data_IF_628263426896
#
_entry.id   IF_628263426896
#
_cell.length_a   1.000
_cell.length_b   1.000
_cell.length_c   1.000
_cell.angle_alpha   90.00
_cell.angle_beta   90.00
_cell.angle_gamma   90.00
#
_symmetry.space_group_name_H-M   'P 1'
#
loop_
_entity.id
_entity.type
_entity.pdbx_description
1 polymer ?
#
# COMPACT_ATOMS: atom_id res chain seq x y z
N UNK A 1 -15.17 -3.08 7.14
CA UNK A 1 -15.26 -3.21 5.42
C UNK A 1 -16.51 -4.56 4.95
N UNK A 2 -17.37 -4.30 4.90
CA UNK A 2 -18.42 -5.21 3.97
C UNK A 2 -17.40 -6.82 3.64
N UNK A 3 -18.21 -7.79 3.62
CA UNK A 3 -17.25 -9.09 2.86
C UNK A 3 -16.86 -8.26 1.20
N UNK A 4 -17.47 -7.74 1.05
CA UNK A 4 -17.40 -7.38 -1.00
C UNK A 4 -16.47 -6.57 -1.15
N UNK A 5 -16.47 -5.57 -0.35
CA UNK A 5 -15.40 -4.52 -0.38
C UNK A 5 -13.85 -4.55 0.33
N UNK A 6 -13.80 -5.93 1.24
CA UNK A 6 -12.72 -6.15 1.39
C UNK A 6 -11.88 -7.12 0.51
N UNK A 7 -12.76 -8.23 -0.48
CA UNK A 7 -11.92 -9.06 -1.43
C UNK A 7 -11.96 -8.03 -2.67
N UNK A 8 -12.53 -6.97 -3.23
CA UNK A 8 -12.57 -5.96 -3.44
C UNK A 8 -11.30 -5.01 -3.26
N UNK A 9 -10.74 -4.80 -2.46
CA UNK A 9 -9.41 -3.68 -1.86
C UNK A 9 -8.51 -4.44 -1.88
N UNK A 10 -8.72 -5.87 -2.05
CA UNK A 10 -7.44 -6.41 -1.67
C UNK A 10 -6.90 -7.05 -3.69
N UNK A 11 -7.74 -6.96 -4.08
CA UNK A 11 -7.78 -7.34 -6.01
C UNK A 11 -7.37 -6.26 -6.39
N UNK A 12 -7.90 -4.83 -5.47
CA UNK A 12 -6.80 -3.33 -6.50
C UNK A 12 -5.63 -3.38 -5.64
N UNK A 13 -5.40 -3.73 -4.80
CA UNK A 13 -3.81 -3.71 -4.29
C UNK A 13 -3.00 -4.42 -5.02
N UNK A 14 -3.51 -5.67 -5.34
CA UNK A 14 -2.88 -6.64 -6.54
C UNK A 14 -2.82 -6.29 -7.89
N UNK A 15 -4.14 -6.01 -8.20
CA UNK A 15 -3.68 -4.52 -9.81
C UNK A 15 -2.53 -3.28 -9.51
N UNK A 16 -2.85 -2.94 -8.39
CA UNK A 16 -1.81 -1.73 -8.22
C UNK A 16 -0.52 -2.58 -8.35
N UNK A 17 -0.25 -3.00 -7.46
CA UNK A 17 1.42 -3.69 -7.62
C UNK A 17 1.33 -4.33 -9.17
N UNK A 18 0.94 -4.82 -9.98
CA UNK A 18 0.69 -5.17 -11.55
C UNK A 18 1.32 -4.04 -11.85
N UNK A 19 0.68 -2.78 -11.76
CA UNK A 19 0.73 -1.36 -12.91
C UNK A 19 2.18 -1.25 -12.28
N UNK A 20 2.10 -1.02 -10.80
CA UNK A 20 4.02 -0.46 -10.49
C UNK A 20 5.07 -1.24 -10.82
N UNK A 21 5.13 -2.53 -11.03
CA UNK A 21 5.73 -3.46 -11.82
C UNK A 21 6.05 -3.57 -13.18
N UNK A 22 5.00 -3.42 -13.84
CA UNK A 22 4.92 -2.75 -15.68
C UNK A 22 5.64 -2.02 -15.42
N UNK A 23 5.70 -0.74 -14.93
CA UNK A 23 5.84 0.63 -14.64
C UNK A 23 7.41 0.50 -14.41
N UNK A 24 7.47 0.04 -13.20
CA UNK A 24 9.24 -0.34 -13.17
C UNK A 24 10.22 -0.92 -14.21
N UNK A 25 8.99 -2.06 -14.59
CA UNK A 25 10.15 -3.05 -15.28
C UNK A 25 10.70 -2.24 -16.99
N UNK A 26 9.07 -1.07 -17.46
CA UNK A 26 9.77 -0.21 -18.63
C UNK A 26 10.58 0.44 -17.96
N UNK A 27 10.58 0.71 -17.28
CA UNK A 27 11.20 2.28 -16.99
C UNK A 27 12.94 1.55 -16.26
N UNK A 28 13.02 0.43 -16.13
CA UNK A 28 14.87 -0.53 -15.76
C UNK A 28 15.12 -0.56 -17.13
N UNK A 29 14.35 -1.42 -18.04
CA UNK A 29 14.66 -1.40 -19.36
C UNK A 29 15.25 -0.30 -20.58
N UNK A 30 14.50 0.61 -20.25
CA UNK A 30 15.08 2.28 -20.96
C UNK A 30 16.06 2.69 -20.60
N UNK A 31 16.69 1.94 -18.81
CA UNK A 31 17.93 2.64 -18.02
C UNK A 31 19.09 1.92 -18.95
N UNK A 32 18.64 0.45 -18.75
CA UNK A 32 19.97 -0.11 -18.82
C UNK A 32 20.32 -1.15 -20.02
N UNK A 33 19.18 -1.13 -20.86
CA UNK A 33 19.09 -1.21 -21.93
C UNK A 33 19.93 -2.97 -22.38
N UNK A 34 19.74 -4.12 -21.45
CA UNK A 34 20.35 -5.47 -22.18
C UNK A 34 19.38 -6.56 -22.14
N UNK A 35 18.82 -7.56 -23.16
CA UNK A 35 18.18 -8.29 -22.98
C UNK A 35 18.12 -9.47 -22.37
N UNK A 36 18.56 -9.29 -21.15
CA UNK A 36 18.56 -10.43 -19.67
C UNK A 36 17.32 -9.88 -19.06
N UNK A 37 16.86 -9.06 -19.38
CA UNK A 37 15.99 -7.97 -17.81
C UNK A 37 14.61 -8.81 -17.06
N UNK A 38 14.73 -9.98 -18.11
CA UNK A 38 13.61 -10.87 -16.98
C UNK A 38 14.56 -11.25 -15.92
N UNK A 39 15.66 -11.24 -15.48
CA UNK A 39 16.11 -12.22 -14.52
C UNK A 39 16.43 -11.08 -13.22
N UNK A 40 16.54 -9.61 -14.00
CA UNK A 40 16.31 -8.12 -13.01
C UNK A 40 15.24 -8.22 -12.32
N UNK A 41 14.39 -8.34 -13.03
CA UNK A 41 12.81 -8.28 -12.28
C UNK A 41 12.60 -9.39 -11.45
N UNK A 42 12.78 -10.74 -11.82
CA UNK A 42 12.98 -12.39 -10.88
C UNK A 42 13.25 -11.71 -9.90
N UNK A 43 15.18 -10.92 -9.76
CA UNK A 43 15.02 -11.10 -8.77
C UNK A 43 14.54 -10.19 -7.41
N UNK A 44 13.86 -8.92 -7.74
CA UNK A 44 12.86 -8.37 -7.00
C UNK A 44 11.94 -9.04 -6.41
N UNK A 45 11.65 -10.39 -7.13
CA UNK A 45 10.46 -11.05 -7.01
C UNK A 45 10.78 -12.24 -5.92
N UNK A 46 12.32 -13.21 -6.06
CA UNK A 46 12.29 -13.69 -5.13
C UNK A 46 12.33 -13.33 -3.31
N UNK A 47 12.63 -12.32 -2.94
CA UNK A 47 12.35 -12.33 -1.68
C UNK A 47 10.91 -12.43 -1.29
N UNK A 48 10.21 -12.24 -2.33
CA UNK A 48 8.46 -12.46 -2.12
C UNK A 48 7.92 -13.68 -2.06
N UNK A 49 8.43 -14.79 -2.99
CA UNK A 49 8.33 -16.02 -3.14
C UNK A 49 9.01 -16.53 -1.98
N UNK A 50 10.45 -16.68 -1.31
CA UNK A 50 10.65 -16.80 -0.13
C UNK A 50 9.55 -16.63 0.87
N UNK A 51 9.44 -15.53 1.61
CA UNK A 51 8.16 -15.08 2.50
C UNK A 51 6.65 -15.74 2.08
N UNK A 52 6.27 -16.51 0.88
CA UNK A 52 5.15 -16.91 0.27
C UNK A 52 5.30 -18.52 1.14
N UNK A 53 6.40 -18.45 0.95
CA UNK A 53 6.69 -20.19 1.40
C UNK A 53 7.10 -20.18 2.77
N UNK A 54 7.69 -19.43 3.96
CA UNK A 54 8.03 -19.19 4.69
C UNK A 54 6.27 -19.30 5.66
N UNK A 55 5.81 -18.50 5.23
CA UNK A 55 4.33 -17.97 5.72
C UNK A 55 3.44 -19.68 5.28
N UNK A 56 3.38 -20.29 4.44
CA UNK A 56 2.67 -21.18 3.58
C UNK A 56 3.58 -22.58 5.35
N UNK A 57 4.38 -22.80 5.55
CA UNK A 57 5.40 -23.57 6.46
C UNK A 57 4.84 -23.08 8.10
N UNK A 58 4.64 -22.11 7.96
CA UNK A 58 4.90 -21.47 9.56
C UNK A 58 3.20 -21.98 9.98
N UNK A 59 3.29 -23.09 11.13
CA UNK A 59 1.85 -23.50 11.48
C UNK A 59 1.12 -22.46 12.76
N UNK A 60 1.91 -21.41 12.74
CA UNK A 60 0.85 -20.70 14.04
C UNK A 60 0.01 -19.42 13.72
N UNK A 61 -0.78 -20.09 15.02
CA UNK A 61 -2.14 -19.24 14.99
C UNK A 61 -2.05 -17.89 15.58
N UNK A 62 -1.43 -17.22 14.43
CA UNK A 62 -1.02 -15.66 14.87
C UNK A 62 -2.04 -15.14 14.54
N UNK A 63 -2.48 -13.79 15.78
CA UNK A 63 -3.90 -12.86 15.39
C UNK A 63 -2.95 -11.85 14.69
N UNK A 64 -3.92 -11.16 14.10
CA UNK A 64 -3.63 -10.06 13.44
C UNK A 64 -3.56 -8.91 14.38
N UNK A 65 -2.77 -8.01 15.20
CA UNK A 65 -2.43 -7.25 15.81
C UNK A 65 -2.98 -5.75 15.67
N UNK A 66 -3.97 -4.98 15.90
CA UNK A 66 -4.06 -3.97 15.65
C UNK A 66 -3.41 -2.90 15.39
N UNK A 67 -1.69 -2.88 16.05
CA UNK A 67 -0.55 -2.18 15.44
C UNK A 67 -0.25 -2.15 13.85
N UNK A 68 -0.44 -3.90 13.74
CA UNK A 68 0.48 -3.99 12.38
C UNK A 68 -0.79 -4.19 11.29
N UNK A 69 -1.99 -3.91 12.03
CA UNK A 69 -2.98 -3.96 10.93
C UNK A 69 -3.41 -2.27 10.73
N UNK A 70 -3.13 -1.53 11.37
CA UNK A 70 -2.96 -0.15 10.90
C UNK A 70 -1.81 0.21 10.43
N UNK A 71 -0.84 -0.13 10.56
CA UNK A 71 0.89 0.37 10.35
C UNK A 71 0.64 -0.41 8.86
N UNK A 72 0.13 -1.16 8.82
CA UNK A 72 0.79 -1.63 7.00
C UNK A 72 -0.39 -0.49 5.60
N UNK A 73 -1.35 0.02 6.63
CA UNK A 73 -2.09 0.86 5.76
C UNK A 73 -1.50 2.02 5.68
N UNK A 74 -0.82 2.76 6.93
CA UNK A 74 -0.10 3.95 5.98
C UNK A 74 1.41 3.54 5.36
N UNK A 75 1.96 2.40 5.37
CA UNK A 75 3.25 2.13 4.71
C UNK A 75 3.17 1.74 3.43
N UNK A 76 1.76 1.50 2.86
CA UNK A 76 1.35 0.68 2.06
C UNK A 76 1.47 2.72 0.96
N UNK A 77 0.28 3.70 1.62
CA UNK A 77 -0.08 5.30 1.02
C UNK A 77 1.93 5.93 1.08
N UNK A 78 2.59 5.37 1.99
CA UNK A 78 3.88 5.87 2.09
C UNK A 78 5.20 5.53 0.85
N UNK A 79 4.60 3.72 0.82
CA UNK A 79 5.64 3.29 -0.30
C UNK A 79 5.10 3.86 -1.77
N UNK A 80 3.82 4.17 -1.58
CA UNK A 80 3.47 5.05 -3.22
C UNK A 80 3.57 6.23 -3.53
N UNK A 81 3.86 6.96 -2.30
CA UNK A 81 4.24 8.51 -2.54
C UNK A 81 5.97 8.51 -2.85
N UNK A 82 6.54 7.18 -2.14
CA UNK A 82 8.71 7.54 -2.30
C UNK A 82 8.34 7.00 -3.80
N UNK A 83 7.47 6.15 -4.58
CA UNK A 83 7.41 5.27 -5.61
C UNK A 83 7.29 6.68 -6.80
N UNK A 84 5.56 7.31 -6.59
CA UNK A 84 5.45 8.35 -7.39
C UNK A 84 6.37 9.72 -7.66
N UNK A 85 7.17 9.83 -6.61
CA UNK A 85 8.65 10.96 -6.12
C UNK A 85 9.57 10.28 -7.08
N UNK A 86 9.72 9.40 -6.77
CA UNK A 86 11.21 8.78 -7.09
C UNK A 86 11.42 8.54 -8.45
N UNK A 87 10.12 8.20 -9.54
CA UNK A 87 10.19 7.73 -10.56
C UNK A 87 10.34 9.15 -11.62
N UNK A 88 9.56 10.24 -11.13
CA UNK A 88 9.90 11.50 -12.44
C UNK A 88 11.16 12.40 -11.62
N UNK A 89 11.93 12.01 -10.78
CA UNK A 89 13.40 12.33 -9.86
C UNK A 89 14.11 11.55 -10.74
N UNK A 90 14.02 10.07 -10.80
CA UNK A 90 15.26 9.39 -11.55
C UNK A 90 15.41 10.01 -13.11
N UNK A 91 14.34 10.53 -13.78
CA UNK A 91 14.73 10.68 -15.03
C UNK A 91 14.91 12.34 -15.19
N UNK A 92 15.46 13.17 -14.11
CA UNK A 92 15.72 14.23 -14.21
C UNK A 92 17.43 14.32 -13.46
N UNK A 93 17.56 13.58 -12.37
CA UNK A 93 18.93 13.83 -11.66
C UNK A 93 19.80 13.19 -12.43
N UNK A 94 21.13 13.20 -12.50
CA UNK A 94 22.28 12.58 -12.90
C UNK A 94 22.32 11.05 -12.51
N UNK A 95 23.31 10.01 -13.46
CA UNK A 95 22.65 9.12 -13.64
C UNK A 95 23.37 8.04 -12.73
N UNK A 96 24.05 8.16 -11.36
CA UNK A 96 24.44 7.85 -10.08
C UNK A 96 23.03 7.76 -9.39
N UNK A 97 22.56 9.29 -9.44
CA UNK A 97 21.24 9.10 -8.33
C UNK A 97 19.96 8.64 -8.85
N UNK A 98 19.90 8.46 -9.75
CA UNK A 98 19.37 7.66 -10.92
C UNK A 98 19.16 6.19 -10.77
N UNK A 99 20.34 5.88 -10.49
CA UNK A 99 20.30 4.39 -10.44
C UNK A 99 19.68 4.10 -8.94
N UNK A 100 20.48 4.80 -8.09
CA UNK A 100 20.28 4.55 -6.53
C UNK A 100 18.31 4.74 -6.58
N UNK A 101 17.69 6.11 -6.89
CA UNK A 101 16.45 6.20 -7.06
C UNK A 101 15.75 4.98 -6.97
N UNK A 102 16.02 4.14 -8.29
CA UNK A 102 15.71 3.06 -9.11
C UNK A 102 15.81 2.10 -8.33
N UNK A 103 16.86 1.49 -7.78
CA UNK A 103 16.81 0.78 -6.09
C UNK A 103 15.72 1.03 -5.61
N UNK A 104 15.61 2.12 -5.20
CA UNK A 104 14.36 2.83 -4.06
C UNK A 104 13.24 2.14 -4.55
N UNK A 105 12.89 2.29 -5.44
CA UNK A 105 11.66 2.22 -6.59
C UNK A 105 11.53 0.47 -6.27
N UNK A 106 12.27 -0.18 -6.38
CA UNK A 106 12.61 -1.68 -6.60
C UNK A 106 12.32 -1.98 -5.27
N UNK A 107 13.22 -1.45 -3.83
CA UNK A 107 12.85 -1.65 -2.32
C UNK A 107 11.16 -1.54 -2.43
N UNK A 108 10.38 -0.47 -2.96
CA UNK A 108 9.43 -0.48 -2.54
C UNK A 108 8.53 -1.08 -2.73
N UNK A 109 8.84 -1.71 -3.93
CA UNK A 109 7.82 -2.96 -4.76
C UNK A 109 7.92 -3.81 -3.78
N UNK A 110 9.11 -4.75 -3.69
CA UNK A 110 9.13 -5.71 -2.46
C UNK A 110 8.37 -5.42 -0.92
N UNK A 111 8.89 -4.13 -0.24
CA UNK A 111 7.76 -4.04 0.63
C UNK A 111 6.04 -4.29 0.25
N UNK A 112 5.89 -3.51 -0.91
CA UNK A 112 4.88 -3.72 -1.08
C UNK A 112 4.39 -4.58 -1.23
N UNK A 113 4.46 -5.76 -1.59
CA UNK A 113 4.05 -7.06 -1.97
C UNK A 113 3.98 -7.52 -0.11
N UNK A 114 4.75 -7.55 0.58
CA UNK A 114 4.90 -8.12 1.88
C UNK A 114 3.29 -6.94 2.57
N UNK A 115 3.42 -6.11 2.05
CA UNK A 115 2.09 -5.18 2.65
C UNK A 115 0.91 -5.24 2.18
N UNK A 116 0.64 -6.27 0.82
CA UNK A 116 -0.59 -7.29 0.34
C UNK A 116 -1.21 -7.88 0.98
N UNK A 117 0.41 -9.10 1.36
CA UNK A 117 0.21 -10.12 2.03
C UNK A 117 -0.82 -9.99 3.27
N UNK A 118 -0.45 -9.03 4.43
CA UNK A 118 -0.72 -8.75 5.42
C UNK A 118 -2.24 -8.29 5.34
N UNK A 119 -2.37 -7.38 3.69
CA UNK A 119 -4.16 -6.87 3.88
C UNK A 119 -4.74 -8.13 3.73
N UNK A 120 -4.30 -9.12 3.45
CA UNK A 120 -5.19 -10.26 2.20
C UNK A 120 -5.34 -11.00 3.40
N UNK A 121 -4.60 -10.99 4.82
CA UNK A 121 -5.24 -11.19 5.98
C UNK A 121 -5.49 -12.90 6.37
N UNK A 122 -5.07 -13.69 5.29
CA UNK A 122 -5.14 -15.16 5.07
C UNK A 122 -4.59 -15.76 5.97
N UNK A 123 -3.59 -15.48 6.39
CA UNK A 123 -2.96 -16.42 7.49
C UNK A 123 -3.73 -16.38 9.09
N UNK A 124 -4.21 -15.26 9.44
CA UNK A 124 -5.14 -14.81 10.24
C UNK A 124 -7.07 -15.31 9.99
N UNK A 125 -6.84 -16.92 10.09
CA UNK A 125 -7.79 -17.43 10.21
C UNK A 125 -8.92 -17.09 11.10
N UNK A 126 -8.33 -17.16 12.34
CA UNK A 126 -9.05 -17.19 13.59
C UNK A 126 -8.78 -15.63 14.14
N UNK A 127 -8.36 -14.81 13.47
CA UNK A 127 -8.52 -13.13 14.50
C UNK A 127 -8.41 -12.17 13.01
N UNK A 128 -9.61 -11.56 12.64
CA UNK A 128 -8.87 -10.40 11.53
C UNK A 128 -10.04 -9.34 12.14
N UNK A 129 -9.09 -7.97 11.38
CA UNK A 129 -9.35 -6.91 11.88
C UNK A 129 -10.33 -5.66 11.32
N UNK A 130 -10.73 -4.99 11.18
CA UNK A 130 -11.72 -4.20 9.92
C UNK A 130 -11.59 -2.78 10.56
N UNK A 131 -12.15 -2.12 10.16
CA UNK A 131 -12.71 -0.78 10.24
C UNK A 131 -13.78 -0.46 10.33
N UNK A 132 -14.63 0.10 11.88
CA UNK A 132 -16.05 0.19 11.80
C UNK A 132 -16.82 0.78 10.49
N UNK A 133 -18.15 0.42 10.16
CA UNK A 133 -18.73 1.01 9.23
C UNK A 133 -19.13 2.64 9.46
N UNK A 134 -18.61 3.01 10.78
CA UNK A 134 -18.87 4.80 11.05
C UNK A 134 -17.87 5.59 11.01
N UNK A 135 -16.60 4.96 10.88
CA UNK A 135 -15.27 5.76 10.05
C UNK A 135 -15.31 5.96 8.68
N UNK A 136 -15.36 7.04 9.41
CA UNK A 136 -15.26 8.42 8.01
C UNK A 136 -14.07 9.48 8.17
N UNK A 137 -13.64 10.07 7.12
CA UNK A 137 -12.89 11.09 7.19
C UNK A 137 -13.70 12.35 7.36
N UNK A 138 -13.39 13.43 8.60
CA UNK A 138 -13.93 14.90 7.98
C UNK A 138 -13.95 15.12 6.68
N UNK A 139 -14.78 16.21 6.84
CA UNK A 139 -14.90 16.75 5.47
C UNK A 139 -13.78 18.01 5.13
N UNK A 140 -12.71 18.22 6.39
CA UNK A 140 -11.62 19.20 5.91
C UNK A 140 -10.34 18.04 5.51
N UNK A 141 -10.35 17.16 6.33
CA UNK A 141 -9.81 15.94 5.47
C UNK A 141 -9.16 15.62 4.25
N UNK A 142 -10.75 14.76 3.95
CA UNK A 142 -11.09 15.11 2.73
C UNK A 142 -10.75 15.91 2.11
N UNK A 143 -10.99 17.28 1.73
CA UNK A 143 -10.18 18.64 1.25
C UNK A 143 -9.05 18.48 0.49
N UNK A 144 -8.49 18.39 1.99
CA UNK A 144 -7.05 18.18 2.32
C UNK A 144 -6.74 17.13 1.36
N UNK A 145 -6.98 15.87 1.50
CA UNK A 145 -6.58 14.94 0.32
C UNK A 145 -6.80 15.24 -1.00
N UNK A 146 -7.80 15.99 -1.63
CA UNK A 146 -8.05 16.42 -2.76
C UNK A 146 -7.20 17.86 -2.97
N UNK A 147 -7.03 18.21 -2.35
CA UNK A 147 -5.74 19.40 -2.31
C UNK A 147 -4.36 19.00 -2.58
N UNK A 148 -3.89 17.90 -1.73
CA UNK A 148 -3.35 17.07 -2.22
C UNK A 148 -2.91 16.18 -3.12
N UNK A 149 -3.56 15.52 -4.02
CA UNK A 149 -3.50 15.40 -4.98
C UNK A 149 -3.34 16.54 -5.90
N UNK A 150 -4.29 17.58 -5.94
CA UNK A 150 -3.85 18.46 -7.08
C UNK A 150 -2.57 19.13 -6.87
N UNK A 151 -2.24 19.26 -6.18
CA UNK A 151 -0.33 19.93 -5.81
C UNK A 151 0.34 18.97 -6.15
N UNK A 152 0.19 17.73 -6.46
CA UNK A 152 0.68 16.54 -6.66
C UNK A 152 1.21 16.32 -8.45
N UNK A 153 -0.61 16.68 -8.91
CA UNK A 153 -0.57 17.00 -10.57
C UNK A 153 0.53 18.29 -11.06
N UNK A 154 0.49 19.44 -10.39
CA UNK A 154 0.89 20.36 -10.14
C UNK A 154 2.65 20.26 -10.15
N UNK A 155 2.86 19.50 -9.31
CA UNK A 155 4.41 19.48 -9.44
C UNK A 155 5.06 18.70 -10.24
N UNK A 156 4.34 17.17 -10.36
CA UNK A 156 4.61 16.79 -12.14
C UNK A 156 4.33 17.41 -13.19
N UNK A 157 3.26 18.33 -13.54
CA UNK A 157 3.23 19.36 -14.59
C UNK A 157 4.88 19.93 -14.65
N UNK A 158 5.54 20.58 -13.11
CA UNK A 158 5.97 21.33 -13.15
C UNK A 158 7.91 20.82 -13.72
N UNK A 159 8.01 19.36 -13.05
CA UNK A 159 8.77 18.77 -13.44
C UNK A 159 8.95 18.28 -14.68
N UNK A 160 8.08 17.54 -15.14
CA UNK A 160 8.41 17.61 -16.76
C UNK A 160 7.94 18.30 -17.63
N UNK A 161 8.02 19.32 -17.24
CA UNK A 161 8.30 20.72 -17.79
C UNK A 161 9.67 21.41 -18.47
N UNK A 162 10.44 21.27 -17.24
CA UNK A 162 12.03 21.43 -17.14
C UNK A 162 12.20 20.00 -17.72
N UNK A 163 12.10 19.14 -17.74
CA UNK A 163 13.00 18.09 -18.47
C UNK A 163 12.71 18.02 -19.84
N UNK A 164 12.13 18.42 -20.69
CA UNK A 164 11.90 18.39 -21.93
C UNK A 164 13.43 19.18 -22.73
N UNK A 165 13.90 20.26 -22.25
CA UNK A 165 14.49 21.40 -22.77
C UNK A 165 16.01 20.65 -22.76
N UNK A 166 16.41 19.54 -21.84
CA UNK A 166 17.85 19.19 -21.57
C UNK A 166 18.16 17.96 -21.86
N UNK A 167 17.12 16.94 -22.74
CA UNK A 167 16.79 15.67 -23.31
C UNK A 167 17.51 15.30 -24.34
N UNK A 168 19.11 14.84 -24.27
CA UNK A 168 19.72 14.52 -25.50
C UNK A 168 19.56 13.62 -26.79
N UNK A 169 18.90 12.64 -26.01
CA UNK A 169 18.28 11.16 -26.93
C UNK A 169 17.00 11.44 -26.77
N UNK A 170 16.35 10.29 -27.94
CA UNK A 170 15.13 10.09 -28.42
C UNK A 170 14.58 9.17 -27.17
N UNK A 171 15.56 8.45 -26.94
CA UNK A 171 14.98 7.08 -25.60
C UNK A 171 14.90 7.97 -24.57
N UNK A 172 15.59 9.32 -23.82
CA UNK A 172 15.28 9.94 -22.98
C UNK A 172 14.09 10.60 -22.81
N UNK A 173 13.47 10.93 -24.26
CA UNK A 173 12.32 11.68 -24.37
C UNK A 173 11.30 10.95 -24.15
N UNK A 174 11.26 9.53 -24.83
CA UNK A 174 9.92 8.38 -24.86
C UNK A 174 9.96 7.90 -23.36
N UNK A 175 11.20 7.59 -22.74
CA UNK A 175 10.88 7.16 -21.29
C UNK A 175 10.32 8.49 -20.34
N UNK A 176 10.59 9.54 -20.73
CA UNK A 176 9.84 11.07 -19.97
C UNK A 176 8.57 10.77 -20.18
N UNK A 177 7.85 11.08 -21.67
CA UNK A 177 6.36 10.75 -21.85
C UNK A 177 5.30 9.63 -21.25
N UNK A 178 6.36 8.29 -21.16
CA UNK A 178 5.90 7.28 -20.17
C UNK A 178 5.75 7.73 -19.03
N UNK A 179 6.94 7.92 -18.54
CA UNK A 179 6.93 8.51 -16.98
C UNK A 179 5.49 9.63 -16.25
N UNK A 180 5.82 10.35 -17.48
CA UNK A 180 4.70 11.35 -17.17
C UNK A 180 3.22 10.47 -17.01
N UNK A 181 2.93 9.89 -18.02
CA UNK A 181 1.66 9.41 -17.93
C UNK A 181 1.76 8.52 -16.91
N UNK A 182 2.39 7.57 -16.39
CA UNK A 182 2.79 6.36 -15.58
C UNK A 182 2.65 7.57 -13.96
N UNK A 183 2.94 8.65 -13.67
CA UNK A 183 3.11 9.33 -12.51
C UNK A 183 1.37 10.08 -12.16
N UNK A 184 0.70 10.48 -13.33
CA UNK A 184 -0.48 10.65 -13.29
C UNK A 184 -1.29 9.49 -12.92
N UNK A 185 -1.22 8.46 -13.96
CA UNK A 185 -1.63 7.27 -12.93
C UNK A 185 -1.76 6.59 -11.87
N UNK A 186 -0.43 6.81 -11.61
CA UNK A 186 -0.26 5.91 -9.87
C UNK A 186 -0.82 7.19 -8.83
N UNK A 187 -0.61 8.59 -9.07
CA UNK A 187 -1.67 9.59 -8.48
C UNK A 187 -2.80 9.30 -8.01
N UNK A 188 -3.61 8.97 -8.94
CA UNK A 188 -5.18 8.77 -9.39
C UNK A 188 -5.29 7.49 -8.59
N UNK A 189 -4.55 6.61 -8.71
CA UNK A 189 -5.01 5.40 -8.81
C UNK A 189 -4.20 5.16 -6.29
N UNK A 190 -3.39 5.84 -6.51
CA UNK A 190 -3.23 6.36 -4.80
C UNK A 190 -4.49 7.07 -4.13
N UNK A 191 -5.20 7.45 -4.10
CA UNK A 191 -6.37 7.77 -3.61
C UNK A 191 -7.14 7.07 -2.52
N UNK A 192 -7.38 5.84 -2.93
CA UNK A 192 -8.37 4.94 -1.57
C UNK A 192 -6.92 4.51 -1.01
N UNK A 193 -5.71 4.50 -1.29
CA UNK A 193 -4.74 4.14 0.03
C UNK A 193 -4.53 5.14 0.47
N UNK A 194 -4.20 6.48 0.42
CA UNK A 194 -4.35 8.10 1.05
C UNK A 194 -5.08 7.60 1.86
N UNK A 195 -6.79 7.63 1.43
CA UNK A 195 -7.71 7.15 2.16
C UNK A 195 -7.84 6.16 3.41
N UNK A 196 -7.26 5.56 3.21
CA UNK A 196 -7.57 4.29 3.95
C UNK A 196 -6.36 4.73 4.83
N UNK A 197 -4.53 5.19 4.85
CA UNK A 197 -4.22 5.73 5.49
C UNK A 197 -4.58 6.60 6.58
N UNK A 198 -5.43 7.92 5.58
CA UNK A 198 -6.32 8.54 6.62
C UNK A 198 -7.30 8.09 7.73
N UNK A 199 -8.12 7.13 7.18
CA UNK A 199 -9.07 6.43 7.61
C UNK A 199 -8.20 5.53 9.38
N UNK A 200 -7.30 5.13 8.84
CA UNK A 200 -6.35 4.21 9.71
C UNK A 200 -5.93 5.44 10.77
N UNK A 201 -5.51 6.56 10.65
CA UNK A 201 -4.74 7.60 11.57
C UNK A 201 -6.05 7.97 12.32
N UNK A 202 -7.08 8.35 11.62
CA UNK A 202 -8.54 8.83 13.06
C UNK A 202 -9.16 7.12 13.66
N UNK A 203 -8.47 6.17 13.48
CA UNK A 203 -9.33 5.17 14.01
C UNK A 203 -9.46 4.67 15.75
N UNK A 204 -9.84 5.20 16.36
CA UNK A 204 -9.87 4.82 17.61
C UNK A 204 -10.54 3.70 17.87
N UNK A 205 -10.90 2.73 17.30
CA UNK A 205 -12.51 1.73 17.41
C UNK A 205 -11.73 0.86 15.95
N UNK A 206 -11.35 -0.48 16.38
CA UNK A 206 -11.47 -1.61 15.65
C UNK A 206 -12.74 -2.74 15.66
N UNK A 207 -13.61 -3.06 14.69
CA UNK A 207 -13.59 -4.28 15.04
C UNK A 207 -13.00 -5.22 14.28
N UNK A 208 -13.19 -6.43 15.18
CA UNK A 208 -12.91 -8.11 15.14
C UNK A 208 -13.85 -9.45 14.93
N UNK A 209 -13.00 -10.19 14.04
CA UNK A 209 -14.09 -11.15 13.77
C UNK A 209 -13.09 -12.57 13.90
N UNK A 210 -13.65 -13.68 14.35
CA UNK A 210 -13.16 -14.38 14.70
C UNK A 210 -13.23 -16.13 15.27
N UNK A 211 -12.45 -16.38 16.50
CA UNK A 211 -13.04 -17.80 16.61
C UNK A 211 -11.86 -17.48 18.31
N UNK A 212 -13.05 -17.36 19.75
CA UNK A 212 -12.12 -17.45 21.04
C UNK A 212 -11.46 -18.27 21.53
N UNK A 213 -10.11 -17.83 21.43
CA UNK A 213 -8.87 -18.95 22.19
C UNK A 213 -9.58 -20.17 22.74
N UNK A 214 -10.63 -20.00 23.70
CA UNK A 214 -11.06 -20.48 25.17
C UNK A 214 -11.66 -21.50 24.54
N UNK A 215 -13.50 -20.44 24.13
CA UNK A 215 -14.67 -21.67 24.13
C UNK A 215 -14.61 -22.05 22.59
N UNK A 216 -13.66 -22.11 21.60
CA UNK A 216 -13.90 -21.87 20.34
C UNK A 216 -14.84 -21.79 19.58
N UNK A 217 -15.48 -20.88 19.75
CA UNK A 217 -16.90 -20.19 19.44
C UNK A 217 -16.67 -18.79 18.56
N UNK A 218 -17.68 -18.67 17.87
CA UNK A 218 -17.68 -17.08 16.93
C UNK A 218 -17.48 -16.37 17.94
N UNK A 219 -16.33 -15.09 17.81
CA UNK A 219 -16.15 -14.08 18.67
C UNK A 219 -15.81 -12.79 17.67
N UNK A 220 -17.06 -12.05 18.04
CA UNK A 220 -17.06 -10.68 17.82
C UNK A 220 -17.66 -9.65 18.19
N UNK A 221 -16.21 -8.83 17.54
CA UNK A 221 -16.35 -7.09 18.92
C UNK A 221 -15.62 -6.04 18.42
N UNK A 222 -15.46 -5.55 19.47
CA UNK A 222 -14.89 -4.40 18.82
C UNK A 222 -13.74 -3.97 20.07
N UNK A 223 -12.19 -3.47 19.70
CA UNK A 223 -10.68 -3.43 20.25
C UNK A 223 -11.40 -1.70 20.19
N UNK A 224 -10.78 -1.28 21.26
CA UNK A 224 -10.77 0.24 21.95
C UNK A 224 -9.20 0.06 22.38
N UNK A 225 -8.39 1.62 22.20
CA UNK A 225 -7.33 2.00 23.11
C UNK A 225 -8.16 2.05 24.47
N UNK A 226 -7.07 1.63 25.33
CA UNK A 226 -7.52 2.02 27.00
C UNK A 226 -6.78 3.10 27.20
N UNK A 227 -6.61 3.38 28.75
CA UNK A 227 -6.20 4.54 29.13
C UNK A 227 -4.09 4.91 29.05
N UNK A 228 -3.97 3.61 29.00
CA UNK A 228 -2.41 3.95 28.46
C UNK A 228 -1.86 3.41 27.18
N UNK A 229 -3.01 3.81 25.90
CA UNK A 229 -2.97 3.84 25.21
C UNK A 229 -2.78 2.33 24.15
N UNK A 230 -2.71 1.26 24.80
CA UNK A 230 -2.55 -0.26 24.16
C UNK A 230 -4.03 -0.77 23.54
N UNK A 231 -3.93 -1.23 22.42
CA UNK A 231 -5.55 -1.81 22.51
C UNK A 231 -5.65 -2.85 22.71
N UNK A 232 -6.78 -3.33 23.57
CA UNK A 232 -7.36 -4.18 24.34
C UNK A 232 -9.14 -4.19 23.41
N UNK A 233 -9.02 -5.45 23.84
CA UNK A 233 -10.38 -5.61 23.34
C UNK A 233 -11.81 -5.12 23.98
N UNK A 234 -12.86 -4.46 23.91
CA UNK A 234 -13.69 -3.70 24.32
C UNK A 234 -15.06 -4.64 25.02
N UNK A 235 -14.72 -4.86 26.43
CA UNK A 235 -16.08 -5.68 27.55
C UNK A 235 -16.92 -4.94 28.08
N UNK A 236 -17.49 -3.91 27.22
CA UNK A 236 -17.85 -2.51 27.66
C UNK A 236 -19.27 -3.44 27.23
N UNK A 237 -20.67 -3.30 28.29
CA UNK A 237 -22.24 -3.49 28.18
C UNK A 237 -22.47 -3.27 26.72
N UNK A 238 -22.15 -1.80 26.00
CA UNK A 238 -22.86 -1.51 24.61
C UNK A 238 -22.56 -1.95 23.73
N UNK A 239 -21.67 -2.56 23.15
CA UNK A 239 -21.26 -3.18 22.06
C UNK A 239 -21.11 -4.77 21.99
N UNK A 240 -21.97 -5.35 22.90
CA UNK A 240 -22.18 -6.90 23.19
C UNK A 240 -23.75 -7.30 22.68
N UNK A 241 -24.62 -6.47 22.41
CA UNK A 241 -25.47 -6.53 21.65
C UNK A 241 -25.21 -7.01 20.69
N UNK A 242 -24.59 -8.18 19.92
CA UNK A 242 -24.20 -8.36 18.76
C UNK A 242 -25.57 -9.59 19.34
N UNK A 243 -26.64 -9.85 18.34
CA UNK A 243 -27.36 -10.78 18.39
C UNK A 243 -27.31 -11.96 18.10
N UNK A 244 -27.25 -12.89 19.62
CA UNK A 244 -27.63 -14.00 19.12
C UNK A 244 -28.77 -14.30 18.20
N UNK A 245 -28.45 -14.52 17.01
CA UNK A 245 -29.47 -15.25 15.71
C UNK A 245 -28.81 -16.42 15.36
#
# INVERSE_FOLDING_TARGET
>A
MARYSYYFYNAYLCFMYFILLMIFTLHIGHLFFKPNETWACATFLVPVMVRSTYDCLSSQQDRQTARWFLWNRYVVALLLLVVNFALPASNVIEEEYSITLTIIVGTCLMIFVFSIYEHAATTYHDFRLSFPKKAKLSSFQFCCLILFHILLVIAFLVVFRITPEYISTYQSYYNNQFLRIACHLINIMSIPLNYCAVLAWNCEKLNFKGIHPVTKRRWVGVMKKDKKGTWVVDVEPEDHRIFLV
#
